data_IF_293823425268
#
_entry.id   IF_293823425268
#
_cell.length_a   1.000
_cell.length_b   1.000
_cell.length_c   1.000
_cell.angle_alpha   90.00
_cell.angle_beta   90.00
_cell.angle_gamma   90.00
#
_symmetry.space_group_name_H-M   'P 1'
#
loop_
_entity.id
_entity.type
_entity.pdbx_description
1 polymer ?
#
# COMPACT_ATOMS: atom_id res chain seq x y z
N UNK A 1 4.15 14.27 14.90
CA UNK A 1 3.43 13.35 15.67
C UNK A 1 2.30 12.99 15.10
N UNK A 2 1.18 13.82 14.77
CA UNK A 2 0.16 13.51 13.70
C UNK A 2 0.31 13.21 12.53
N UNK A 3 0.94 13.96 11.77
CA UNK A 3 1.19 13.36 10.63
C UNK A 3 2.06 11.87 10.47
N UNK A 4 2.78 11.48 11.35
CA UNK A 4 3.48 10.38 11.43
C UNK A 4 2.62 9.64 11.31
N UNK A 5 1.53 9.57 12.40
CA UNK A 5 0.78 8.70 12.73
C UNK A 5 -0.14 8.38 11.29
N UNK A 6 -0.62 9.57 10.87
CA UNK A 6 -1.28 9.30 9.01
C UNK A 6 0.10 8.85 8.23
N UNK A 7 1.06 8.97 7.98
CA UNK A 7 2.08 7.98 7.28
C UNK A 7 2.70 6.83 7.69
N UNK A 8 1.95 6.84 9.23
CA UNK A 8 2.27 4.81 9.37
C UNK A 8 0.65 4.10 8.77
N UNK A 9 -0.24 4.84 9.22
CA UNK A 9 -1.71 4.33 9.22
C UNK A 9 -1.52 4.39 7.44
N UNK A 10 -1.09 4.90 6.76
CA UNK A 10 -1.12 4.77 5.24
C UNK A 10 -0.17 3.90 4.72
N UNK A 11 0.90 3.53 5.62
CA UNK A 11 1.83 2.13 5.64
C UNK A 11 1.28 0.66 5.44
N UNK A 12 0.35 1.18 6.39
CA UNK A 12 -0.68 -0.36 6.78
C UNK A 12 -1.53 -0.64 5.85
N UNK A 13 -1.72 0.50 5.01
CA UNK A 13 -2.69 -0.16 4.26
C UNK A 13 -4.37 0.56 4.96
N UNK A 14 -4.39 1.39 5.80
CA UNK A 14 -5.13 2.20 6.71
C UNK A 14 -5.58 3.23 5.76
N UNK A 15 -5.54 3.41 4.71
CA UNK A 15 -5.67 5.15 3.89
C UNK A 15 -6.97 5.76 4.60
N UNK A 16 -6.56 6.62 5.61
CA UNK A 16 -7.54 7.51 6.18
C UNK A 16 -8.19 8.59 5.39
N UNK A 17 -9.81 8.45 4.94
CA UNK A 17 -10.07 9.56 4.24
C UNK A 17 -10.47 10.85 4.83
N UNK A 18 -10.65 12.04 4.52
CA UNK A 18 -10.68 13.49 4.88
C UNK A 18 -11.08 13.44 6.32
N UNK A 19 -12.56 12.41 5.79
CA UNK A 19 -13.44 12.36 7.13
C UNK A 19 -12.73 12.25 8.49
N UNK A 20 -12.21 11.07 8.48
CA UNK A 20 -11.59 10.06 9.40
C UNK A 20 -10.26 11.16 9.71
N UNK A 21 -9.79 11.47 9.09
CA UNK A 21 -8.46 12.72 9.31
C UNK A 21 -8.96 14.02 10.09
N UNK A 22 -9.87 14.38 9.59
CA UNK A 22 -10.63 15.22 10.62
C UNK A 22 -11.09 15.05 12.20
N UNK A 23 -11.48 13.68 12.07
CA UNK A 23 -12.23 13.17 13.37
C UNK A 23 -10.36 12.55 14.08
N UNK A 24 -9.32 12.31 13.54
CA UNK A 24 -8.26 12.07 14.45
C UNK A 24 -7.62 13.13 15.16
N UNK A 25 -7.67 13.94 14.03
CA UNK A 25 -7.29 15.30 14.33
C UNK A 25 -8.06 16.09 15.67
N UNK A 26 -9.64 16.11 15.50
CA UNK A 26 -10.28 16.43 16.72
C UNK A 26 -9.94 15.64 17.83
N UNK A 27 -9.75 14.64 17.88
CA UNK A 27 -9.39 13.69 18.83
C UNK A 27 -8.14 13.74 19.65
N UNK A 28 -7.25 14.48 18.61
CA UNK A 28 -6.26 14.97 19.05
C UNK A 28 -5.71 16.20 19.78
N UNK A 29 -6.85 17.03 19.08
CA UNK A 29 -6.76 18.84 19.79
C UNK A 29 -7.33 18.43 20.83
N UNK A 30 -8.37 17.53 21.59
CA UNK A 30 -9.12 17.31 22.94
C UNK A 30 -8.52 16.99 23.61
N UNK A 31 -6.79 16.08 23.53
CA UNK A 31 -6.30 14.96 24.12
C UNK A 31 -5.36 16.22 24.59
N UNK A 32 -4.97 16.95 23.75
CA UNK A 32 -3.75 17.80 24.21
C UNK A 32 -4.21 19.30 24.47
N UNK A 33 -5.59 19.56 24.71
CA UNK A 33 -6.12 20.74 24.87
C UNK A 33 -6.02 22.24 24.26
N UNK A 34 -5.81 21.63 22.95
CA UNK A 34 -5.63 22.60 21.84
C UNK A 34 -6.97 22.78 21.15
N UNK A 35 -7.68 22.42 21.38
CA UNK A 35 -9.19 22.15 20.49
C UNK A 35 -10.18 23.97 20.60
N UNK A 36 -10.23 24.10 19.50
CA UNK A 36 -10.99 25.03 18.94
C UNK A 36 -12.56 25.47 19.37
N UNK A 37 -13.55 26.11 20.11
CA UNK A 37 -14.84 25.74 20.54
C UNK A 37 -15.49 25.10 19.32
N UNK A 38 -15.20 25.95 18.20
CA UNK A 38 -15.88 25.45 16.73
C UNK A 38 -15.72 24.12 16.24
N UNK A 39 -14.43 23.45 17.01
CA UNK A 39 -14.25 22.55 16.93
C UNK A 39 -15.26 21.14 17.60
N UNK A 40 -15.51 21.87 18.88
CA UNK A 40 -16.19 20.77 20.07
C UNK A 40 -18.28 20.89 19.83
N UNK A 41 -18.41 21.70 18.76
CA UNK A 41 -20.07 21.66 18.36
C UNK A 41 -19.99 20.55 17.18
N UNK A 42 -19.01 20.81 16.32
CA UNK A 42 -18.89 20.16 15.11
C UNK A 42 -18.42 18.59 15.61
N UNK A 43 -17.46 18.36 16.45
CA UNK A 43 -16.69 17.30 17.00
C UNK A 43 -15.54 16.60 16.11
N UNK A 44 -15.38 17.30 14.88
CA UNK A 44 -14.23 17.31 13.66
C UNK A 44 -13.94 18.68 13.96
N UNK A 45 -12.84 18.58 13.25
CA UNK A 45 -11.95 19.62 12.30
C UNK A 45 -12.56 20.04 11.86
N UNK A 46 -11.90 21.43 10.85
CA UNK A 46 -12.37 22.47 10.05
C UNK A 46 -11.93 21.85 8.44
N UNK A 47 -12.18 22.19 7.53
CA UNK A 47 -12.23 21.88 6.01
C UNK A 47 -11.04 22.73 6.06
N UNK A 48 -10.53 24.20 6.61
CA UNK A 48 -9.62 25.26 6.48
C UNK A 48 -8.71 24.55 7.08
N UNK A 49 -8.60 23.70 8.40
CA UNK A 49 -7.49 23.66 9.13
C UNK A 49 -7.01 22.10 7.93
N UNK A 50 -7.90 21.59 7.34
CA UNK A 50 -7.16 20.21 6.47
C UNK A 50 -6.40 20.73 5.84
N UNK A 51 -7.15 21.71 4.71
CA UNK A 51 -6.42 22.47 3.53
C UNK A 51 -4.90 22.84 3.76
N UNK A 52 -5.09 23.59 5.01
CA UNK A 52 -3.84 24.03 5.57
C UNK A 52 -3.03 23.11 6.00
N UNK A 53 -2.96 21.83 6.75
CA UNK A 53 -2.29 20.76 6.89
C UNK A 53 -1.76 20.27 5.79
N UNK A 54 -2.45 19.96 5.17
CA UNK A 54 -2.06 18.80 3.82
C UNK A 54 -1.10 19.70 3.08
N UNK A 55 -1.27 21.53 3.15
CA UNK A 55 -0.67 22.04 2.52
C UNK A 55 1.46 22.38 3.23
N UNK A 56 1.03 22.33 4.42
CA UNK A 56 2.68 22.12 5.46
C UNK A 56 3.13 20.88 4.53
N UNK A 57 2.18 19.96 4.54
CA UNK A 57 2.75 18.75 4.30
C UNK A 57 2.58 18.17 3.20
N UNK A 58 3.16 18.55 2.36
CA UNK A 58 2.76 18.02 0.97
C UNK A 58 3.35 16.71 0.75
N UNK A 59 3.70 15.63 0.97
CA UNK A 59 4.18 14.45 1.33
C UNK A 59 3.05 13.60 2.08
N UNK A 60 2.16 14.11 2.66
CA UNK A 60 1.02 13.48 3.08
C UNK A 60 -0.20 13.38 1.55
N UNK A 61 -0.42 12.39 1.44
CA UNK A 61 -1.74 11.80 0.49
C UNK A 61 -2.92 11.68 0.69
N UNK A 62 -3.81 12.39 1.38
CA UNK A 62 -5.06 11.69 2.23
C UNK A 62 -5.89 11.56 0.66
N UNK A 63 -5.67 10.43 0.33
CA UNK A 63 -6.33 10.13 -1.22
C UNK A 63 -7.31 8.39 -0.38
N UNK A 64 -8.69 8.66 -1.03
CA UNK A 64 -9.60 7.23 -0.54
C UNK A 64 -8.54 5.94 -1.13
N UNK A 65 -8.41 4.91 -0.17
CA UNK A 65 -7.61 3.86 -0.40
C UNK A 65 -8.48 3.24 -1.77
N UNK A 66 -7.85 2.90 -2.76
CA UNK A 66 -8.48 2.10 -3.55
C UNK A 66 -8.85 1.12 -3.06
N UNK A 67 -9.88 0.65 -3.18
CA UNK A 67 -10.28 -1.21 -2.37
C UNK A 67 -9.29 -2.02 -2.89
N UNK A 68 -8.91 -2.17 -3.68
CA UNK A 68 -7.89 -2.74 -4.91
C UNK A 68 -6.89 -2.47 -4.20
N UNK A 69 -6.36 -1.91 -3.44
CA UNK A 69 -5.07 -1.68 -2.94
C UNK A 69 -4.69 -2.61 -1.99
N UNK A 70 -5.53 -2.56 -0.89
CA UNK A 70 -5.58 -3.78 0.71
C UNK A 70 -5.71 -5.44 -0.10
N UNK A 71 -6.77 -5.40 -0.69
CA UNK A 71 -7.22 -6.57 -1.50
C UNK A 71 -6.12 -7.19 -1.96
N UNK A 72 -5.45 -6.86 -3.30
CA UNK A 72 -4.31 -6.64 -3.65
C UNK A 72 -3.12 -6.87 -3.09
N UNK A 73 -2.81 -6.37 -2.05
CA UNK A 73 -1.84 -6.30 -1.03
C UNK A 73 -1.69 -7.98 -0.39
N UNK A 74 -3.04 -7.96 0.17
CA UNK A 74 -3.39 -9.61 0.98
C UNK A 74 -3.52 -10.41 0.45
N UNK A 75 -4.14 -10.28 -1.08
CA UNK A 75 -3.99 -11.64 -2.20
C UNK A 75 -2.88 -11.86 -2.51
N UNK A 76 -1.88 -10.95 -2.96
CA UNK A 76 -0.29 -11.38 -2.80
C UNK A 76 0.52 -11.63 -1.76
N UNK A 77 0.13 -13.20 -1.45
CA UNK A 77 1.18 -14.21 -0.60
C UNK A 77 1.17 -15.50 -1.29
N UNK A 78 2.26 -16.00 -0.53
CA UNK A 78 3.19 -17.13 -1.30
C UNK A 78 2.16 -18.23 -1.92
N UNK A 79 1.29 -18.51 -0.73
CA UNK A 79 0.12 -19.53 -1.07
C UNK A 79 -0.60 -19.44 -2.66
N UNK A 80 -1.04 -18.43 -2.37
CA UNK A 80 -2.05 -17.34 -3.80
C UNK A 80 -0.86 -17.46 -4.96
N UNK A 81 0.27 -17.18 -5.17
CA UNK A 81 1.10 -16.84 -5.77
C UNK A 81 1.33 -18.19 -6.39
N UNK A 82 1.39 -19.22 -5.78
CA UNK A 82 2.08 -20.42 -6.04
C UNK A 82 0.94 -21.05 -6.83
N UNK A 83 -0.30 -20.91 -6.15
CA UNK A 83 -1.09 -21.32 -6.83
C UNK A 83 -1.78 -21.23 -8.32
N UNK A 84 -1.51 -19.62 -8.32
CA UNK A 84 -1.38 -19.14 -9.43
C UNK A 84 -0.19 -19.27 -10.99
N UNK A 85 0.72 -19.99 -10.17
CA UNK A 85 1.63 -20.33 -11.17
C UNK A 85 1.67 -21.48 -11.22
N UNK A 86 1.33 -22.53 -10.58
CA UNK A 86 0.67 -23.46 -10.92
C UNK A 86 0.31 -23.75 -11.97
N UNK A 87 -1.72 -23.02 -12.04
CA UNK A 87 -2.33 -23.08 -13.07
C UNK A 87 -2.22 -22.66 -14.08
N UNK A 88 -1.08 -21.49 -14.18
CA UNK A 88 -0.29 -21.18 -15.28
C UNK A 88 0.43 -22.62 -16.14
N UNK A 89 1.12 -22.65 -15.23
CA UNK A 89 2.13 -23.84 -16.10
C UNK A 89 1.17 -25.21 -16.23
N UNK A 90 0.15 -25.21 -15.58
CA UNK A 90 -1.17 -26.51 -16.19
C UNK A 90 -1.65 -26.08 -17.57
N UNK A 91 -2.01 -25.19 -17.74
CA UNK A 91 -2.78 -24.67 -19.13
C UNK A 91 -1.77 -24.60 -20.13
N UNK A 92 -0.28 -23.82 -19.66
CA UNK A 92 0.46 -23.96 -20.62
C UNK A 92 0.84 -24.90 -20.99
N UNK A 93 0.78 -26.42 -20.40
CA UNK A 93 1.32 -27.59 -20.63
C UNK A 93 0.21 -28.51 -21.22
N UNK A 94 -1.06 -28.29 -21.16
CA UNK A 94 -1.99 -28.89 -22.05
C UNK A 94 -2.42 -28.26 -23.05
N UNK A 95 -2.05 -26.93 -23.48
CA UNK A 95 -2.39 -25.99 -24.83
C UNK A 95 -0.72 -26.79 -25.49
N UNK A 96 0.17 -27.26 -24.89
CA UNK A 96 1.67 -27.12 -25.77
C UNK A 96 2.21 -25.99 -25.95
N UNK A 97 1.99 -24.91 -25.12
CA UNK A 97 2.23 -23.45 -25.42
C UNK A 97 3.56 -23.36 -24.99
N UNK A 98 4.25 -24.47 -23.88
CA UNK A 98 5.67 -24.50 -24.00
C UNK A 98 6.75 -24.63 -24.77
N UNK A 99 7.45 -23.82 -25.45
CA UNK A 99 8.81 -24.68 -26.41
C UNK A 99 9.24 -25.49 -25.43
N UNK A 100 10.01 -26.21 -25.92
CA UNK A 100 10.95 -26.95 -25.55
C UNK A 100 12.26 -25.69 -24.83
N UNK A 101 12.50 -25.85 -23.92
CA UNK A 101 13.59 -24.66 -23.25
C UNK A 101 14.86 -25.64 -24.24
N UNK A 102 15.59 -25.32 -24.75
CA UNK A 102 16.83 -25.52 -24.62
C UNK A 102 17.82 -25.79 -23.56
N UNK A 103 18.29 -27.35 -22.81
CA UNK A 103 18.70 -27.78 -22.02
C UNK A 103 20.20 -26.54 -22.50
N UNK A 104 20.87 -25.68 -22.03
CA UNK A 104 21.97 -25.35 -21.54
C UNK A 104 22.99 -26.09 -21.15
N UNK A 105 23.40 -26.61 -22.32
CA UNK A 105 24.39 -27.49 -22.21
C UNK A 105 25.97 -27.11 -21.57
N UNK A 106 26.30 -27.51 -20.72
CA UNK A 106 27.40 -27.39 -19.21
C UNK A 106 28.33 -26.64 -19.97
N UNK A 107 28.78 -25.51 -19.79
CA UNK A 107 30.30 -24.74 -20.92
C UNK A 107 31.21 -26.06 -20.79
N UNK A 108 31.42 -26.74 -21.72
CA UNK A 108 33.13 -27.52 -22.22
C UNK A 108 34.20 -26.97 -21.34
N UNK A 109 34.73 -27.52 -20.76
CA UNK A 109 36.47 -27.05 -19.74
C UNK A 109 36.98 -26.92 -21.12
N UNK A 110 37.50 -26.02 -20.71
CA UNK A 110 38.58 -25.27 -22.04
C UNK A 110 39.47 -25.89 -21.54
N UNK A 111 40.42 -26.58 -22.78
CA UNK A 111 41.21 -27.33 -22.52
C UNK A 111 42.65 -26.43 -23.01
N UNK A 112 43.14 -25.99 -21.99
CA UNK A 112 44.33 -25.24 -21.77
C UNK A 112 45.74 -25.86 -22.35
N UNK A 113 45.83 -25.98 -23.33
CA UNK A 113 47.10 -26.50 -24.46
C UNK A 113 48.55 -25.96 -23.51
N UNK A 114 49.21 -26.94 -22.66
CA UNK A 114 50.46 -26.53 -21.94
C UNK A 114 51.58 -26.02 -23.50
#
# INVERSE_FOLDING_TARGET
MLADYLKTASKMCYGLTRHQTKKVAFDYAMTNDICPDKWKEITTASDDWLKGFMSRHRDLAVRKPESTSLSRATSFNKHNVNTFFEKISTVLREYNLLQPTKKTAAPSPILVKS
#
